data_IF_026567517078
#
_entry.id   IF_026567517078
#
_cell.length_a   1.000
_cell.length_b   1.000
_cell.length_c   1.000
_cell.angle_alpha   90.00
_cell.angle_beta   90.00
_cell.angle_gamma   90.00
#
_symmetry.space_group_name_H-M   'P 1'
#
loop_
_entity.id
_entity.type
_entity.pdbx_description
1 polymer ?
#
# COMPACT_ATOMS: atom_id res chain seq x y z
N UNK A 1 14.65 -6.03 3.11
CA UNK A 1 13.53 -5.11 4.92
C UNK A 1 12.04 -6.00 5.17
N UNK A 2 12.00 -5.88 5.94
CA UNK A 2 10.85 -6.71 6.96
C UNK A 2 10.59 -6.19 8.12
N UNK A 3 9.64 -6.79 8.64
CA UNK A 3 9.47 -6.77 10.00
C UNK A 3 9.38 -7.87 10.81
N UNK A 4 9.31 -8.72 10.29
CA UNK A 4 10.32 -10.44 11.00
C UNK A 4 10.92 -11.20 9.77
N UNK A 5 11.78 -11.54 10.34
CA UNK A 5 13.15 -12.98 9.60
C UNK A 5 12.17 -13.54 8.94
N UNK A 6 11.88 -13.59 7.87
CA UNK A 6 10.94 -14.34 6.94
C UNK A 6 11.75 -15.63 6.46
N UNK A 7 11.73 -16.59 6.05
CA UNK A 7 12.43 -17.61 4.92
C UNK A 7 12.83 -17.00 4.03
N UNK A 8 12.31 -16.19 3.05
CA UNK A 8 12.96 -14.76 2.13
C UNK A 8 13.99 -14.33 2.81
N UNK A 9 14.02 -13.61 4.13
CA UNK A 9 14.91 -12.88 4.59
C UNK A 9 16.58 -13.99 4.96
N UNK A 10 16.35 -14.85 5.30
CA UNK A 10 17.39 -16.27 4.96
C UNK A 10 18.23 -16.37 3.85
N UNK A 11 17.82 -15.54 2.91
CA UNK A 11 18.72 -15.98 1.38
C UNK A 11 19.25 -14.42 1.16
N UNK A 12 19.01 -13.57 1.87
CA UNK A 12 19.43 -12.21 2.05
C UNK A 12 20.99 -12.07 3.15
N UNK A 13 21.87 -11.20 2.52
CA UNK A 13 23.31 -11.02 3.03
C UNK A 13 23.14 -10.09 3.89
N UNK A 14 21.94 -8.93 4.10
CA UNK A 14 21.75 -8.17 4.89
C UNK A 14 20.21 -7.69 4.81
N UNK A 15 20.54 -7.62 6.44
CA UNK A 15 18.81 -7.29 7.18
C UNK A 15 18.60 -6.03 7.67
N UNK A 16 17.18 -5.23 7.17
CA UNK A 16 17.09 -3.99 7.32
C UNK A 16 15.95 -4.29 7.84
N UNK A 17 15.97 -4.25 9.49
CA UNK A 17 14.30 -4.32 10.44
C UNK A 17 13.56 -3.16 10.20
N UNK A 18 12.48 -3.57 9.73
CA UNK A 18 11.52 -2.19 9.41
C UNK A 18 10.27 -2.32 10.61
N UNK A 19 9.40 -1.40 11.08
CA UNK A 19 8.75 -0.99 11.61
C UNK A 19 7.55 -1.22 11.07
N UNK A 20 6.30 -1.81 11.84
CA UNK A 20 5.07 -2.65 11.75
C UNK A 20 3.84 -0.68 11.19
N UNK A 21 2.68 -1.07 11.04
CA UNK A 21 2.35 -0.09 10.91
C UNK A 21 1.74 0.64 12.34
N UNK A 22 1.44 -0.34 13.08
CA UNK A 22 1.11 0.71 14.63
C UNK A 22 2.34 1.43 15.09
N UNK A 23 3.62 1.11 14.50
CA UNK A 23 4.77 1.73 15.07
C UNK A 23 5.46 2.86 14.52
N UNK A 24 4.47 3.34 13.42
CA UNK A 24 4.88 4.70 12.83
C UNK A 24 3.53 5.46 12.42
N UNK A 25 4.17 6.48 11.82
CA UNK A 25 2.93 7.60 11.38
C UNK A 25 2.66 7.65 9.66
N UNK A 26 1.66 7.59 8.96
CA UNK A 26 1.62 8.14 7.98
C UNK A 26 0.02 7.90 7.11
N UNK A 27 0.21 8.37 5.75
CA UNK A 27 -1.36 7.76 5.11
C UNK A 27 -1.44 6.36 4.73
N UNK A 28 -2.85 6.36 4.36
CA UNK A 28 -2.85 4.47 4.07
C UNK A 28 -4.32 4.97 3.37
N UNK A 29 -4.39 3.73 2.45
CA UNK A 29 -5.62 4.10 1.28
C UNK A 29 -6.03 3.02 1.11
N UNK A 30 -7.04 2.93 1.63
CA UNK A 30 -8.24 1.62 1.99
C UNK A 30 -8.53 1.21 0.14
N UNK A 31 -9.30 -0.22 0.08
CA UNK A 31 -9.91 -0.36 -1.01
C UNK A 31 -10.89 0.48 -1.87
N UNK A 32 -11.76 1.27 -0.68
CA UNK A 32 -12.94 2.39 -0.84
C UNK A 32 -12.54 3.79 -1.08
N UNK A 33 -10.84 4.13 -1.74
CA UNK A 33 -10.02 4.90 -1.96
C UNK A 33 -10.52 6.14 -1.05
N UNK A 34 -10.51 5.84 0.80
CA UNK A 34 -10.55 6.49 1.67
C UNK A 34 -9.06 6.62 2.36
N UNK A 35 -8.27 7.97 1.87
CA UNK A 35 -7.01 8.09 2.20
C UNK A 35 -7.51 8.32 3.66
N UNK A 36 -6.45 7.82 4.77
CA UNK A 36 -6.47 8.01 6.41
C UNK A 36 -5.38 8.39 6.99
N UNK A 37 -5.29 8.85 7.95
CA UNK A 37 -4.03 9.25 8.60
C UNK A 37 -3.98 8.34 9.84
N UNK A 38 -2.79 7.35 9.50
CA UNK A 38 -2.18 6.42 10.83
C UNK A 38 -1.40 7.21 11.61
N UNK A 39 -1.40 6.71 12.71
CA UNK A 39 -0.83 7.49 13.91
C UNK A 39 0.20 6.62 14.33
N UNK A 40 1.19 6.65 14.90
CA UNK A 40 2.10 5.65 15.55
C UNK A 40 1.54 5.78 17.13
N UNK A 41 1.18 4.01 17.61
CA UNK A 41 0.80 4.17 18.69
C UNK A 41 1.46 3.44 19.91
N UNK A 42 2.69 2.59 19.01
CA UNK A 42 3.13 2.05 20.27
C UNK A 42 4.91 2.09 19.24
N UNK A 43 6.06 2.02 19.93
CA UNK A 43 7.23 2.29 19.55
C UNK A 43 7.75 0.99 18.80
N UNK A 44 8.73 1.35 17.92
CA UNK A 44 9.36 -0.04 17.55
C UNK A 44 10.11 -0.76 18.33
N UNK A 45 10.35 -1.89 17.90
CA UNK A 45 11.22 -2.59 18.91
C UNK A 45 12.54 -2.61 18.42
N UNK A 46 13.14 -3.00 19.13
CA UNK A 46 14.76 -2.79 18.66
C UNK A 46 15.27 -1.50 17.87
N UNK A 47 15.88 -2.11 17.04
CA UNK A 47 16.37 -1.31 16.20
C UNK A 47 15.51 -0.62 14.83
N UNK A 48 14.62 -1.35 15.32
CA UNK A 48 13.80 -1.12 13.83
C UNK A 48 13.42 0.73 13.38
N UNK A 49 13.23 0.49 12.23
CA UNK A 49 12.91 2.35 11.65
C UNK A 49 12.30 2.14 11.18
N UNK A 50 11.14 2.98 10.47
CA UNK A 50 10.35 3.51 9.72
C UNK A 50 10.76 3.55 8.05
N UNK A 51 10.09 2.69 7.18
CA UNK A 51 10.23 2.60 5.76
C UNK A 51 10.92 3.79 5.12
N UNK A 52 10.75 5.00 5.61
CA UNK A 52 10.93 6.22 4.91
C UNK A 52 12.45 6.58 5.06
N UNK A 53 12.69 6.22 6.33
CA UNK A 53 14.01 6.89 7.45
C UNK A 53 15.08 5.52 6.84
N UNK A 54 14.75 4.30 5.90
CA UNK A 54 15.38 3.48 6.14
C UNK A 54 15.76 3.85 4.07
N UNK A 55 14.59 4.06 3.49
CA UNK A 55 15.32 4.27 2.18
C UNK A 55 15.64 5.53 1.90
N UNK A 56 15.29 7.03 2.41
CA UNK A 56 16.30 7.92 2.70
C UNK A 56 17.76 7.54 2.95
N UNK A 57 17.68 6.50 4.03
CA UNK A 57 18.96 6.26 4.30
C UNK A 57 20.40 5.85 2.79
N UNK A 58 19.33 4.85 2.59
CA UNK A 58 20.19 3.91 1.18
C UNK A 58 20.28 5.57 0.18
N UNK A 59 19.47 5.91 0.23
CA UNK A 59 18.84 7.34 -0.96
C UNK A 59 20.55 8.26 -0.78
N UNK A 60 20.53 8.51 0.51
CA UNK A 60 21.66 9.25 0.97
C UNK A 60 23.53 8.74 0.62
N UNK A 61 23.35 7.59 1.16
CA UNK A 61 24.31 6.49 1.26
C UNK A 61 24.38 6.18 -0.63
N UNK A 62 24.01 6.63 -1.22
CA UNK A 62 24.05 6.22 -2.88
C UNK A 62 24.36 7.91 -3.45
N UNK A 63 24.56 9.23 -2.91
CA UNK A 63 24.73 10.34 -3.14
C UNK A 63 23.65 11.25 -3.54
N UNK A 64 22.02 10.39 -3.22
CA UNK A 64 20.68 11.13 -3.32
C UNK A 64 20.54 12.41 -2.35
N UNK A 65 20.10 13.07 -2.90
CA UNK A 65 19.79 14.58 -1.74
C UNK A 65 18.24 15.25 -1.28
N UNK A 66 17.80 13.66 -0.57
CA UNK A 66 16.16 13.20 -0.13
C UNK A 66 16.38 13.91 1.40
N UNK A 67 15.79 14.79 1.54
CA UNK A 67 15.64 15.77 3.07
C UNK A 67 14.14 15.90 2.94
N UNK A 68 13.53 14.75 3.88
CA UNK A 68 12.03 14.83 4.03
C UNK A 68 12.52 14.57 5.84
N UNK A 69 11.54 15.74 6.44
CA UNK A 69 11.20 15.45 7.69
C UNK A 69 10.68 14.23 8.22
N UNK A 70 9.67 14.02 7.53
CA UNK A 70 8.81 13.07 7.45
C UNK A 70 7.29 12.74 6.45
N UNK A 71 6.68 11.57 6.66
CA UNK A 71 5.37 11.12 5.93
C UNK A 71 4.53 12.60 5.29
N UNK A 72 4.69 13.54 6.01
CA UNK A 72 4.17 14.98 5.84
C UNK A 72 4.97 15.33 4.53
N UNK A 73 5.77 15.60 4.33
CA UNK A 73 6.58 16.01 3.24
C UNK A 73 6.63 15.47 2.08
N UNK A 74 6.71 13.82 2.07
CA UNK A 74 6.25 13.23 1.16
C UNK A 74 5.26 12.98 0.72
N UNK A 75 4.33 13.25 1.61
CA UNK A 75 2.80 13.36 0.95
C UNK A 75 2.88 14.45 0.35
N UNK A 76 3.06 15.71 0.76
CA UNK A 76 2.75 16.97 -0.03
C UNK A 76 3.38 16.99 -1.25
N UNK A 77 4.03 15.94 -1.32
CA UNK A 77 5.03 15.93 -3.00
C UNK A 77 4.06 14.75 -3.72
N UNK A 78 3.42 14.05 -2.99
CA UNK A 78 2.60 13.42 -3.71
C UNK A 78 1.46 13.90 -4.35
N UNK A 79 0.87 14.90 -3.39
CA UNK A 79 -0.24 15.46 -4.46
C UNK A 79 0.05 16.24 -5.47
N UNK A 80 1.39 16.88 -5.56
CA UNK A 80 2.12 17.54 -6.85
C UNK A 80 1.68 16.65 -7.64
N UNK A 81 2.30 15.23 -7.36
CA UNK A 81 2.26 14.35 -8.70
C UNK A 81 1.13 13.88 -8.85
N UNK A 82 0.10 13.81 -8.16
CA UNK A 82 -1.31 13.14 -8.32
C UNK A 82 -2.91 14.03 -8.13
N UNK A 83 -2.48 14.78 -9.50
CA UNK A 83 -3.95 15.62 -9.15
C UNK A 83 -5.32 14.71 -8.48
N UNK A 84 -5.31 13.78 -8.67
CA UNK A 84 -6.62 13.15 -7.99
C UNK A 84 -6.86 13.43 -6.40
N UNK A 85 -5.69 13.31 -5.42
CA UNK A 85 -5.26 13.56 -3.96
C UNK A 85 -4.84 15.32 -4.00
N UNK A 86 -5.11 15.75 -4.92
CA UNK A 86 -4.59 17.49 -4.79
C UNK A 86 -5.10 18.24 -3.60
N UNK A 87 -6.51 17.74 -3.21
CA UNK A 87 -7.71 18.48 -2.21
C UNK A 87 -7.35 17.93 -1.22
N UNK A 88 -6.55 16.98 -0.46
CA UNK A 88 -6.72 16.05 0.55
C UNK A 88 -5.17 16.90 0.67
N UNK A 89 -5.40 17.89 1.83
CA UNK A 89 -3.90 18.50 2.57
C UNK A 89 -3.94 17.13 3.94
N UNK A 90 -2.08 17.56 4.62
CA UNK A 90 -1.85 16.64 5.56
C UNK A 90 -3.06 17.58 7.04
N UNK A 91 -3.31 18.83 6.99
CA UNK A 91 -4.20 19.36 8.02
C UNK A 91 -5.70 19.24 7.91
N UNK A 92 -5.70 18.67 6.73
CA UNK A 92 -7.17 17.83 6.34
C UNK A 92 -7.31 16.81 6.74
N UNK A 93 -6.33 16.04 6.59
CA UNK A 93 -6.68 14.48 7.18
C UNK A 93 -6.27 14.59 8.47
N UNK A 94 -5.97 15.27 9.29
CA UNK A 94 -5.62 15.42 11.02
C UNK A 94 -6.93 16.48 11.55
N UNK A 95 -7.61 17.02 10.37
CA UNK A 95 -9.30 17.30 11.17
C UNK A 95 -10.55 16.49 11.04
N UNK A 96 -10.30 15.94 9.74
CA UNK A 96 -11.18 15.34 8.64
C UNK A 96 -10.90 13.86 9.16
N UNK A 97 -10.08 13.52 9.53
CA UNK A 97 -9.82 11.84 9.63
C UNK A 97 -9.45 10.83 8.37
N UNK A 98 -10.35 11.59 7.59
CA UNK A 98 -10.05 10.73 6.11
C UNK A 98 -10.76 11.45 5.24
N UNK A 99 -10.45 11.24 3.64
CA UNK A 99 -10.83 11.55 2.34
C UNK A 99 -10.82 10.98 1.52
N UNK A 100 -12.36 10.42 0.85
CA UNK A 100 -12.34 9.72 0.06
C UNK A 100 -11.71 10.54 -1.51
N UNK A 101 -10.98 9.99 -2.38
CA UNK A 101 -10.36 10.52 -3.54
C UNK A 101 -10.82 9.53 -4.72
N UNK A 102 -11.36 10.37 -5.62
CA UNK A 102 -10.64 11.91 -6.11
C UNK A 102 -11.71 12.88 -5.46
N UNK A 103 -9.93 13.41 -5.17
CA UNK A 103 -10.13 15.29 -4.59
C UNK A 103 -9.18 15.87 -4.99
N UNK A 104 -10.09 16.96 -6.04
CA UNK A 104 -9.19 17.86 -6.84
C UNK A 104 -9.20 19.15 -5.80
N UNK A 105 -10.31 19.62 -4.97
CA UNK A 105 -9.74 20.98 -4.34
C UNK A 105 -9.72 20.82 -2.66
N UNK A 106 -9.88 21.44 -1.75
CA UNK A 106 -9.66 21.83 -0.53
C UNK A 106 -11.46 21.81 -0.21
N UNK A 107 -12.10 22.21 -1.14
CA UNK A 107 -13.79 22.13 -1.13
C UNK A 107 -14.25 20.95 -1.24
N UNK A 108 -13.48 20.08 -2.19
CA UNK A 108 -13.89 18.76 -3.08
C UNK A 108 -14.60 17.63 -1.90
N UNK A 109 -15.50 17.43 -1.13
CA UNK A 109 -15.51 16.49 -0.54
C UNK A 109 -15.58 14.77 -0.29
N UNK A 110 -14.70 15.06 -1.96
CA UNK A 110 -14.09 13.27 -2.30
C UNK A 110 -15.50 12.50 -2.88
N UNK A 111 -15.05 11.59 -3.95
CA UNK A 111 -16.58 11.15 -4.91
C UNK A 111 -16.71 9.92 -4.30
N UNK A 112 -17.09 9.15 -3.34
CA UNK A 112 -18.11 8.09 -3.26
C UNK A 112 -18.22 6.50 -4.61
N UNK A 113 -18.59 7.42 -5.75
CA UNK A 113 -18.61 6.77 -6.58
C UNK A 113 -18.24 7.91 -8.09
N UNK A 114 -17.57 7.10 -8.86
CA UNK A 114 -16.06 7.35 -9.79
C UNK A 114 -16.97 7.17 -11.12
N UNK A 115 -16.96 7.90 -12.19
CA UNK A 115 -16.91 7.70 -13.44
C UNK A 115 -18.47 7.92 -13.78
N UNK A 116 -19.24 9.01 -12.84
CA UNK A 116 -20.62 9.22 -12.64
C UNK A 116 -21.10 9.83 -14.44
N UNK A 117 -19.80 10.67 -14.68
CA UNK A 117 -20.43 11.62 -16.05
C UNK A 117 -19.55 11.04 -16.83
N UNK A 118 -18.31 10.87 -16.79
CA UNK A 118 -17.66 10.20 -17.98
C UNK A 118 -16.10 9.75 -17.53
N UNK A 119 -15.33 8.87 -18.72
CA UNK A 119 -13.98 8.05 -18.49
C UNK A 119 -12.65 8.59 -18.37
N UNK A 120 -11.51 9.09 -17.82
CA UNK A 120 -10.53 9.95 -18.37
C UNK A 120 -9.72 9.29 -19.73
N UNK A 121 -10.88 9.46 -20.49
CA UNK A 121 -10.18 8.77 -22.15
C UNK A 121 -10.32 10.01 -22.35
N UNK A 122 -9.49 10.31 -24.29
CA UNK A 122 -9.52 10.95 -24.50
C UNK A 122 -11.46 11.15 -25.47
N UNK A 123 -12.36 10.50 -25.59
CA UNK A 123 -13.24 10.78 -25.97
C UNK A 123 -14.26 10.49 -24.58
N UNK A 124 -14.19 10.40 -23.61
CA UNK A 124 -15.45 10.03 -22.47
C UNK A 124 -15.52 9.47 -22.06
N UNK A 125 -15.50 8.18 -22.83
CA UNK A 125 -16.00 6.64 -23.59
C UNK A 125 -15.15 5.62 -22.68
N UNK A 126 -15.74 4.75 -21.66
CA UNK A 126 -15.74 3.64 -21.52
C UNK A 126 -14.81 2.46 -22.39
N UNK A 127 -14.05 1.85 -22.48
CA UNK A 127 -13.00 0.98 -23.62
C UNK A 127 -13.78 -0.47 -23.20
N UNK A 128 -14.05 -1.39 -23.98
CA UNK A 128 -14.21 -2.63 -23.95
C UNK A 128 -13.31 -3.17 -24.63
N UNK A 129 -12.45 -4.27 -23.83
CA UNK A 129 -10.99 -4.74 -24.62
C UNK A 129 -11.40 -6.40 -24.65
N UNK A 130 -11.73 -6.46 -25.64
CA UNK A 130 -12.35 -8.39 -25.76
C UNK A 130 -10.99 -9.54 -25.52
N UNK A 131 -10.95 -9.84 -24.36
CA UNK A 131 -10.21 -10.66 -23.97
C UNK A 131 -10.73 -12.24 -24.25
N UNK A 132 -9.54 -13.36 -25.36
CA UNK A 132 -9.96 -14.47 -25.51
C UNK A 132 -9.79 -15.44 -24.41
N UNK A 133 -10.82 -16.37 -24.07
CA UNK A 133 -10.18 -17.27 -22.96
C UNK A 133 -9.31 -17.64 -23.21
N UNK A 134 -7.97 -17.84 -21.79
CA UNK A 134 -6.78 -18.49 -22.39
C UNK A 134 -6.77 -19.43 -21.37
N UNK A 135 -6.85 -20.78 -21.83
CA UNK A 135 -6.52 -21.72 -20.46
C UNK A 135 -5.08 -21.49 -19.65
N UNK A 136 -4.93 -22.46 -18.42
CA UNK A 136 -4.17 -21.93 -17.79
C UNK A 136 -2.74 -22.78 -18.45
N UNK A 137 -1.43 -22.03 -18.28
CA UNK A 137 -0.27 -22.67 -18.77
C UNK A 137 -0.23 -23.73 -18.55
N UNK A 138 -0.50 -25.08 -16.91
CA UNK A 138 -0.64 -26.27 -16.97
C UNK A 138 -1.51 -26.79 -16.82
N UNK A 139 -2.10 -27.08 -17.19
CA UNK A 139 -3.85 -28.09 -17.42
C UNK A 139 -3.29 -29.91 -16.71
N UNK A 140 -4.31 -30.05 -16.28
CA UNK A 140 -3.97 -31.57 -15.91
C UNK A 140 -3.82 -32.66 -16.78
N UNK A 141 -2.74 -33.49 -16.35
CA UNK A 141 -2.58 -34.76 -17.42
C UNK A 141 -1.99 -35.86 -16.65
N UNK A 142 -1.63 -36.62 -17.11
CA UNK A 142 -1.82 -38.18 -17.19
C UNK A 142 -0.90 -38.28 -15.79
N UNK A 143 0.05 -37.50 -15.34
CA UNK A 143 1.34 -37.11 -14.09
C UNK A 143 0.39 -36.69 -12.74
N UNK A 144 -0.13 -35.64 -13.54
CA UNK A 144 -0.65 -34.54 -12.71
C UNK A 144 -1.95 -34.55 -12.95
N UNK A 145 -3.23 -35.34 -12.23
CA UNK A 145 -4.78 -35.22 -12.60
C UNK A 145 -5.47 -34.54 -11.99
N UNK A 146 -5.13 -34.06 -11.25
CA UNK A 146 -5.52 -32.84 -9.79
C UNK A 146 -5.31 -31.42 -9.90
N UNK A 147 -6.52 -30.67 -10.07
CA UNK A 147 -6.23 -29.02 -9.81
C UNK A 147 -5.99 -28.76 -8.23
N UNK A 148 -4.68 -27.79 -7.83
CA UNK A 148 -4.68 -27.49 -6.46
C UNK A 148 -6.20 -25.94 -6.69
N UNK A 149 -7.10 -26.26 -5.86
CA UNK A 149 -7.40 -24.92 -5.61
C UNK A 149 -7.15 -24.33 -4.15
N UNK A 150 -6.66 -22.80 -4.15
CA UNK A 150 -5.97 -22.06 -3.18
C UNK A 150 -7.36 -21.33 -2.66
N UNK A 151 -7.58 -21.37 -1.44
CA UNK A 151 -8.41 -20.35 -0.90
C UNK A 151 -8.19 -19.51 0.06
N UNK A 152 -9.06 -18.69 0.50
CA UNK A 152 -8.60 -17.41 1.62
C UNK A 152 -9.32 -18.05 2.94
N UNK A 153 -8.51 -17.41 3.74
CA UNK A 153 -9.32 -17.62 5.31
C UNK A 153 -9.13 -16.13 5.71
N UNK A 154 -10.54 -15.86 6.42
CA UNK A 154 -10.72 -14.36 6.94
C UNK A 154 -9.09 -13.83 7.30
N UNK A 155 -9.13 -14.79 8.90
CA UNK A 155 -8.13 -14.45 9.92
C UNK A 155 -6.27 -14.21 9.42
N UNK A 156 -6.45 -14.43 8.16
CA UNK A 156 -5.01 -14.84 7.35
C UNK A 156 -5.02 -13.97 6.06
N UNK A 157 -3.86 -12.72 6.62
CA UNK A 157 -3.75 -11.74 5.32
C UNK A 157 -2.63 -12.93 4.13
N UNK A 158 -3.03 -12.79 2.84
CA UNK A 158 -2.56 -13.76 2.08
C UNK A 158 -1.69 -15.01 2.52
N UNK A 159 -0.82 -15.32 2.21
CA UNK A 159 -0.05 -16.65 2.52
C UNK A 159 0.54 -16.73 4.02
N UNK A 160 -0.52 -15.23 4.94
CA UNK A 160 -0.27 -16.00 6.44
C UNK A 160 1.01 -15.53 7.23
N UNK A 161 2.16 -14.66 6.17
CA UNK A 161 3.58 -14.74 6.73
C UNK A 161 3.66 -13.58 8.48
N UNK A 162 2.78 -13.10 8.05
CA UNK A 162 2.47 -12.02 9.06
C UNK A 162 1.71 -13.01 10.24
N UNK A 163 0.22 -12.86 9.79
CA UNK A 163 -0.62 -13.44 11.01
C UNK A 163 -0.60 -14.92 11.54
N UNK A 164 0.20 -15.63 11.02
CA UNK A 164 0.67 -17.01 11.53
C UNK A 164 1.63 -17.22 12.71
N UNK A 165 2.68 -15.59 12.77
CA UNK A 165 3.30 -15.52 14.10
C UNK A 165 1.95 -15.25 15.09
N UNK A 166 1.03 -15.14 14.82
CA UNK A 166 0.54 -14.87 15.77
C UNK A 166 -0.38 -15.87 16.63
N UNK A 167 0.13 -16.17 17.75
CA UNK A 167 -0.43 -17.70 18.67
C UNK A 167 -2.10 -17.53 18.43
N UNK A 168 -2.38 -16.05 18.42
CA UNK A 168 -4.10 -16.37 18.80
C UNK A 168 -4.70 -16.99 17.52
N UNK A 169 -3.98 -16.65 16.56
CA UNK A 169 -4.86 -16.94 15.00
C UNK A 169 -4.67 -17.89 14.71
N UNK A 170 -3.74 -19.12 15.08
CA UNK A 170 -3.04 -20.35 14.40
C UNK A 170 -3.59 -21.25 15.66
#
# INVERSE_FOLDING_TARGET
QDIFVTETALFADIILPASAFPEKTGTFTNTDRRVQLGRQAVNPPGESKQDLWIIQSIAHGMGLKWDYSGPKDVFEEMRKCMPSISGISWERLEKEHSVTYPCSSSEDPGQPIIFTEDFPTQDGLAQFIPSPFINADELPDDEYQHILITGRQLEHWHTGSMTRRASMLN
#
